data_IF_611665107745
#
_entry.id   IF_611665107745
#
_cell.length_a   1.000
_cell.length_b   1.000
_cell.length_c   1.000
_cell.angle_alpha   90.00
_cell.angle_beta   90.00
_cell.angle_gamma   90.00
#
_symmetry.space_group_name_H-M   'P 1'
#
loop_
_entity.id
_entity.type
_entity.pdbx_description
1 polymer ?
#
# COMPACT_ATOMS: atom_id res chain seq x y z
N UNK A 1 -27.12 1.19 15.55
CA UNK A 1 -26.82 0.87 14.15
C UNK A 1 -25.60 0.04 13.94
N UNK A 2 -25.38 -1.24 14.04
CA UNK A 2 -24.35 -1.80 13.98
C UNK A 2 -23.68 -1.54 12.85
N UNK A 3 -22.32 -1.58 12.87
CA UNK A 3 -21.32 -1.25 11.87
C UNK A 3 -20.50 -2.04 11.32
N UNK A 4 -20.77 -2.18 9.84
CA UNK A 4 -19.89 -3.80 9.36
C UNK A 4 -18.70 -3.08 9.48
N UNK A 5 -17.82 -3.77 9.40
CA UNK A 5 -16.23 -3.69 9.46
C UNK A 5 -15.66 -4.80 8.58
N UNK A 6 -14.32 -4.51 7.29
CA UNK A 6 -14.11 -5.34 6.54
C UNK A 6 -12.74 -5.18 6.54
N UNK A 7 -11.87 -6.59 7.16
CA UNK A 7 -10.50 -6.38 6.90
C UNK A 7 -9.82 -6.92 5.54
N UNK A 8 -9.10 -5.63 5.55
CA UNK A 8 -8.39 -5.41 3.93
C UNK A 8 -7.00 -6.07 3.60
N UNK A 9 -7.06 -6.18 5.06
CA UNK A 9 -5.23 -6.74 5.15
C UNK A 9 -4.92 -7.85 4.52
N UNK A 10 -4.48 -8.51 3.74
CA UNK A 10 -3.99 -9.72 3.56
C UNK A 10 -2.57 -10.19 4.97
N UNK A 11 -3.02 -11.61 4.92
CA UNK A 11 -2.17 -12.42 6.44
C UNK A 11 -0.87 -12.46 6.18
N UNK A 12 -0.56 -11.66 7.36
CA UNK A 12 1.11 -11.74 7.28
C UNK A 12 1.84 -13.12 7.96
N UNK A 13 2.38 -13.64 6.75
CA UNK A 13 2.99 -15.03 6.84
C UNK A 13 4.17 -15.28 6.45
N UNK A 14 5.48 -16.17 6.70
CA UNK A 14 6.55 -16.66 5.95
C UNK A 14 6.03 -17.00 4.89
N UNK A 15 5.10 -17.16 3.86
CA UNK A 15 4.48 -17.28 2.82
C UNK A 15 4.15 -15.84 2.15
N UNK A 16 4.20 -15.01 2.51
CA UNK A 16 3.75 -13.86 1.89
C UNK A 16 4.81 -13.30 1.33
N UNK A 17 4.51 -13.06 0.11
CA UNK A 17 5.61 -12.22 -1.18
C UNK A 17 6.25 -11.09 -0.62
N UNK A 18 7.44 -10.76 -0.89
CA UNK A 18 7.86 -9.44 -0.55
C UNK A 18 8.57 -8.92 -1.72
N UNK A 19 8.62 -7.47 -1.94
CA UNK A 19 9.47 -7.76 -3.15
C UNK A 19 11.09 -8.24 -3.34
N UNK A 20 11.20 -8.69 -4.56
CA UNK A 20 12.06 -9.17 -5.14
C UNK A 20 13.66 -8.68 -4.31
N UNK A 21 14.18 -9.55 -3.57
CA UNK A 21 16.04 -8.83 -2.99
C UNK A 21 15.34 -8.44 -1.52
N UNK A 22 14.35 -8.06 -1.13
CA UNK A 22 13.81 -7.38 0.14
C UNK A 22 14.05 -8.81 1.17
N UNK A 23 14.16 -8.12 2.71
CA UNK A 23 13.87 -9.28 3.70
C UNK A 23 12.78 -9.69 3.68
N UNK A 24 12.51 -10.77 4.03
CA UNK A 24 11.12 -11.59 4.05
C UNK A 24 11.48 -11.77 5.62
N UNK A 25 9.36 -12.28 5.90
CA UNK A 25 9.20 -12.16 7.07
C UNK A 25 9.51 -13.34 8.00
N UNK A 26 10.07 -13.16 9.08
CA UNK A 26 10.26 -14.14 9.85
C UNK A 26 10.20 -13.86 11.39
N UNK A 27 9.31 -15.10 11.75
CA UNK A 27 8.72 -15.32 13.38
C UNK A 27 10.25 -16.46 13.92
N UNK A 28 10.89 -15.84 15.14
CA UNK A 28 11.44 -16.53 15.83
C UNK A 28 10.51 -16.97 17.04
N UNK A 29 10.76 -17.71 17.42
CA UNK A 29 9.51 -18.44 18.62
C UNK A 29 10.48 -18.96 19.80
N UNK A 30 10.97 -17.96 20.76
CA UNK A 30 11.63 -18.07 21.98
C UNK A 30 11.36 -18.78 22.97
N UNK A 31 10.23 -18.38 23.08
CA UNK A 31 9.33 -18.89 24.56
C UNK A 31 7.94 -20.16 24.19
N UNK A 32 7.92 -21.02 23.91
CA UNK A 32 6.28 -21.91 23.91
C UNK A 32 6.27 -22.69 25.20
N UNK A 33 4.86 -23.05 24.97
CA UNK A 33 4.35 -24.27 25.53
C UNK A 33 4.84 -25.62 25.11
N UNK A 34 4.91 -25.49 24.07
CA UNK A 34 5.83 -26.86 23.43
C UNK A 34 6.96 -27.11 23.97
N UNK A 35 7.70 -26.00 24.40
CA UNK A 35 9.09 -26.47 24.75
C UNK A 35 8.97 -25.79 26.36
N UNK A 36 7.80 -26.27 27.53
CA UNK A 36 7.58 -26.06 28.12
C UNK A 36 7.66 -24.96 29.30
N UNK A 37 7.10 -23.77 28.58
CA UNK A 37 7.53 -22.62 29.13
C UNK A 37 5.95 -22.41 29.51
N UNK A 38 5.68 -21.41 30.02
CA UNK A 38 4.30 -20.64 30.80
C UNK A 38 3.29 -19.77 29.76
N UNK A 39 4.03 -19.47 28.77
CA UNK A 39 3.74 -17.97 27.99
C UNK A 39 4.80 -18.07 26.22
N UNK A 40 3.75 -17.59 25.63
CA UNK A 40 4.30 -17.92 24.14
C UNK A 40 5.27 -16.56 24.22
N UNK A 41 6.32 -16.53 23.39
CA UNK A 41 7.14 -14.87 23.03
C UNK A 41 8.11 -15.60 21.75
N UNK A 42 7.38 -14.56 20.73
CA UNK A 42 8.80 -14.69 19.57
C UNK A 42 9.14 -12.87 19.27
N UNK A 43 9.91 -13.51 18.35
CA UNK A 43 10.85 -11.98 17.52
C UNK A 43 10.26 -11.75 16.28
N UNK A 44 10.27 -10.79 15.66
CA UNK A 44 9.92 -10.52 14.28
C UNK A 44 11.06 -10.09 13.41
N UNK A 45 11.15 -10.31 12.29
CA UNK A 45 12.48 -9.68 11.57
C UNK A 45 12.02 -9.61 9.92
N UNK A 46 11.27 -8.29 9.53
CA UNK A 46 11.00 -8.69 7.84
C UNK A 46 11.60 -6.88 7.22
N UNK A 47 11.09 -6.78 6.53
CA UNK A 47 10.88 -5.39 5.63
C UNK A 47 9.97 -4.88 6.04
N UNK A 48 9.54 -3.13 6.03
CA UNK A 48 8.38 -2.50 6.34
C UNK A 48 7.53 -2.28 5.21
N UNK A 49 7.88 -2.77 4.49
CA UNK A 49 6.99 -3.17 2.63
C UNK A 49 6.42 -4.32 2.58
N UNK A 50 5.46 -5.05 4.08
CA UNK A 50 4.88 -5.91 3.73
C UNK A 50 3.80 -6.06 4.11
N UNK A 51 2.80 -6.66 3.10
CA UNK A 51 1.54 -6.69 3.37
C UNK A 51 0.64 -5.28 3.22
N UNK A 52 -0.14 -5.15 3.52
CA UNK A 52 -1.17 -3.65 3.51
C UNK A 52 -0.03 -2.54 4.54
N UNK A 53 0.77 -1.82 4.03
CA UNK A 53 1.30 -1.04 4.36
C UNK A 53 0.87 0.70 4.31
N UNK A 54 1.91 1.33 4.65
CA UNK A 54 1.46 3.01 4.44
C UNK A 54 3.22 3.20 4.52
N UNK A 55 3.35 3.75 3.03
CA UNK A 55 4.79 4.28 2.86
C UNK A 55 5.04 6.00 3.45
N UNK A 56 6.15 6.03 4.36
CA UNK A 56 6.31 7.52 4.73
C UNK A 56 7.09 8.41 3.10
N UNK A 57 7.30 9.84 3.24
CA UNK A 57 8.42 10.76 2.38
C UNK A 57 9.49 9.85 2.54
N UNK A 58 10.16 9.70 3.70
CA UNK A 58 11.29 9.01 4.00
C UNK A 58 11.96 7.80 2.56
N UNK A 59 10.74 7.20 2.46
CA UNK A 59 11.09 6.02 1.72
C UNK A 59 11.97 6.60 0.08
N UNK A 60 11.05 7.85 -0.52
CA UNK A 60 11.47 7.75 -1.53
C UNK A 60 11.54 9.28 -1.55
N UNK A 61 12.39 9.86 -0.44
CA UNK A 61 12.98 11.41 -0.33
C UNK A 61 13.76 11.50 0.33
N UNK A 62 14.89 12.02 0.09
CA UNK A 62 16.18 11.94 1.43
C UNK A 62 15.79 12.77 2.73
N UNK A 63 14.95 13.58 2.54
CA UNK A 63 14.75 14.87 3.33
C UNK A 63 12.97 14.90 3.32
N UNK A 64 12.41 13.11 3.47
CA UNK A 64 11.17 13.29 3.62
C UNK A 64 10.70 13.05 5.17
N UNK A 65 9.24 13.04 5.68
CA UNK A 65 9.50 13.29 7.04
C UNK A 65 9.04 11.31 7.29
N UNK A 66 9.51 10.88 7.97
CA UNK A 66 9.45 9.41 8.86
C UNK A 66 8.07 9.53 9.12
N UNK A 67 7.66 8.05 9.30
CA UNK A 67 6.02 7.47 9.42
C UNK A 67 5.40 7.96 10.93
N UNK A 68 6.34 8.41 12.03
CA UNK A 68 6.33 8.07 13.22
C UNK A 68 5.73 10.38 13.21
N UNK A 69 6.07 11.10 12.38
CA UNK A 69 6.04 11.97 12.18
C UNK A 69 4.64 12.89 11.26
N UNK A 70 4.36 11.77 10.51
CA UNK A 70 3.25 12.16 9.32
C UNK A 70 1.75 12.23 10.25
N UNK A 71 1.14 13.03 10.09
CA UNK A 71 -0.46 13.26 10.61
C UNK A 71 -1.28 12.11 10.63
N UNK A 72 -2.09 11.69 11.71
CA UNK A 72 -2.92 10.41 11.46
C UNK A 72 -4.01 11.10 10.59
N UNK A 73 -3.81 12.03 10.52
CA UNK A 73 -5.47 12.65 9.81
C UNK A 73 -5.32 12.12 7.83
N UNK A 74 -4.02 11.64 7.70
CA UNK A 74 -4.22 11.09 6.41
C UNK A 74 -4.61 9.49 6.14
N UNK A 75 -4.85 8.65 7.46
CA UNK A 75 -4.94 7.74 7.66
C UNK A 75 -6.02 7.03 8.22
N UNK A 76 -7.29 8.03 8.54
CA UNK A 76 -8.59 7.69 9.24
C UNK A 76 -9.24 8.99 8.61
N UNK A 77 -10.29 8.26 8.50
CA UNK A 77 -12.14 9.00 7.80
C UNK A 77 -12.21 8.33 6.64
N UNK A 78 -13.17 9.02 6.17
CA UNK A 78 -13.92 8.97 4.98
C UNK A 78 -13.05 8.29 3.28
N UNK A 79 -13.51 7.71 2.80
CA UNK A 79 -12.54 7.12 2.25
C UNK A 79 -13.27 6.22 0.79
N UNK A 80 -13.45 6.89 -0.38
CA UNK A 80 -13.76 6.04 -2.08
C UNK A 80 -13.41 4.79 -2.32
N UNK A 81 -13.93 3.86 -2.47
CA UNK A 81 -12.98 2.28 -3.33
C UNK A 81 -13.80 2.51 -4.67
N UNK A 82 -12.53 2.68 -5.58
CA UNK A 82 -13.01 2.46 -6.67
C UNK A 82 -12.25 1.45 -7.61
N UNK A 83 -13.00 0.65 -8.06
CA UNK A 83 -13.08 -0.52 -9.24
C UNK A 83 -12.41 0.00 -10.56
N UNK A 84 -11.39 -0.88 -10.50
CA UNK A 84 -10.72 -0.24 -12.30
C UNK A 84 -10.44 -1.36 -12.63
N UNK A 85 -10.88 -1.77 -13.62
CA UNK A 85 -10.81 -2.96 -14.88
C UNK A 85 -9.68 -3.09 -15.47
N UNK A 86 -8.54 -2.86 -15.20
CA UNK A 86 -7.69 -2.55 -16.62
C UNK A 86 -6.92 -4.04 -17.11
N UNK A 87 -6.04 -3.97 -18.03
CA UNK A 87 -5.34 -5.20 -18.20
C UNK A 87 -3.71 -4.86 -16.86
N UNK A 88 -3.30 -6.31 -16.80
CA UNK A 88 -2.11 -6.06 -15.55
C UNK A 88 -0.99 -5.58 -16.39
N UNK A 89 -0.35 -5.10 -15.81
CA UNK A 89 1.31 -4.33 -16.00
C UNK A 89 0.99 -2.93 -16.33
N UNK A 90 -0.45 -2.42 -16.86
CA UNK A 90 -0.88 -0.82 -17.08
C UNK A 90 -1.35 -0.04 -15.66
N UNK A 91 -0.96 1.29 -16.45
CA UNK A 91 -1.03 2.23 -15.34
C UNK A 91 -2.49 2.61 -15.01
N UNK A 92 -3.16 2.94 -14.15
CA UNK A 92 -4.04 3.49 -13.77
C UNK A 92 -4.38 4.47 -14.52
N UNK A 93 -4.28 5.33 -15.26
CA UNK A 93 -4.80 6.89 -15.79
C UNK A 93 -6.07 7.37 -15.56
N UNK A 94 -6.08 8.88 -15.49
CA UNK A 94 -7.05 9.64 -15.64
C UNK A 94 -8.49 9.23 -15.98
N UNK A 95 -8.02 9.09 -17.70
CA UNK A 95 -9.53 8.31 -18.89
C UNK A 95 -10.08 7.14 -17.86
N UNK A 96 -9.72 6.42 -16.63
CA UNK A 96 -10.27 5.29 -16.46
C UNK A 96 -11.40 5.80 -15.03
N UNK A 97 -10.87 6.78 -14.52
CA UNK A 97 -12.12 7.58 -13.42
C UNK A 97 -13.07 9.04 -13.70
N UNK A 98 -12.51 9.22 -15.62
CA UNK A 98 -12.99 10.30 -15.71
C UNK A 98 -14.97 10.49 -15.58
N UNK A 99 -15.38 9.70 -15.08
CA UNK A 99 -16.66 9.75 -15.10
C UNK A 99 -17.49 9.37 -13.64
N UNK A 100 -16.33 9.51 -12.66
CA UNK A 100 -16.42 9.04 -11.42
C UNK A 100 -16.32 10.58 -10.63
N UNK A 101 -17.17 10.75 -9.83
CA UNK A 101 -16.73 11.74 -9.08
C UNK A 101 -16.43 11.63 -7.95
N UNK A 102 -15.13 12.23 -7.47
CA UNK A 102 -14.62 12.15 -6.59
C UNK A 102 -15.12 12.88 -4.97
N UNK A 103 -15.67 11.89 -3.98
CA UNK A 103 -16.26 12.02 -2.81
C UNK A 103 -15.79 12.31 -1.37
N UNK A 104 -14.41 11.75 -1.24
CA UNK A 104 -14.11 11.69 -0.41
C UNK A 104 -12.35 11.65 -0.53
N UNK A 105 -11.78 12.21 0.57
CA UNK A 105 -10.27 12.59 1.12
C UNK A 105 -9.39 11.97 0.34
N UNK A 106 -9.73 10.74 0.23
CA UNK A 106 -8.95 9.23 0.46
C UNK A 106 -9.89 8.57 -1.00
N UNK A 107 -8.64 7.51 -1.65
CA UNK A 107 -9.14 6.74 -2.53
C UNK A 107 -8.40 5.15 -2.75
N UNK A 108 -9.00 4.22 -2.92
CA UNK A 108 -8.16 3.20 -2.71
C UNK A 108 -8.85 2.48 -4.13
N UNK A 109 -7.90 1.81 -4.74
CA UNK A 109 -8.56 1.30 -6.26
C UNK A 109 -8.16 -0.07 -5.87
N UNK A 110 -9.22 -1.03 -6.40
CA UNK A 110 -9.42 -2.00 -6.41
C UNK A 110 -9.03 -2.72 -7.97
N UNK A 111 -7.76 -3.08 -7.80
CA UNK A 111 -7.80 -3.97 -9.76
C UNK A 111 -7.26 -5.17 -9.83
N UNK A 112 -7.50 -5.87 -8.58
CA UNK A 112 -7.47 -7.46 -8.74
C UNK A 112 -5.95 -8.05 -9.67
N UNK A 113 -4.97 -6.76 -10.02
CA UNK A 113 -3.92 -7.72 -10.52
C UNK A 113 -2.92 -7.80 -9.64
N UNK A 114 -2.86 -8.22 -8.42
CA UNK A 114 -2.26 -8.91 -7.47
C UNK A 114 -2.86 -9.30 -6.45
N UNK A 115 -3.66 -10.33 -7.40
CA UNK A 115 -4.62 -11.17 -6.23
C UNK A 115 -4.21 -12.46 -4.99
N UNK A 116 -3.17 -12.83 -5.54
CA UNK A 116 -2.35 -13.41 -4.01
C UNK A 116 -0.97 -13.36 -3.74
N UNK A 117 -1.05 -12.57 -2.53
CA UNK A 117 -0.15 -12.07 -1.87
C UNK A 117 0.66 -13.45 -1.35
N UNK A 118 0.29 -14.49 -1.73
CA UNK A 118 1.95 -15.30 -1.41
C UNK A 118 2.63 -15.90 -2.47
N UNK A 119 1.71 -15.40 -3.91
CA UNK A 119 2.56 -15.70 -4.90
C UNK A 119 2.65 -14.46 -5.86
N UNK A 120 3.94 -14.14 -5.58
CA UNK A 120 4.31 -12.37 -6.40
C UNK A 120 4.49 -12.78 -8.04
N UNK A 121 3.59 -11.55 -8.79
CA UNK A 121 3.57 -11.75 -9.67
C UNK A 121 3.98 -9.61 -10.04
N UNK A 122 5.00 -10.01 -10.69
CA UNK A 122 5.73 -8.50 -11.08
C UNK A 122 4.36 -7.17 -12.13
N UNK A 123 3.82 -7.91 -12.80
CA UNK A 123 3.06 -7.22 -13.95
C UNK A 123 1.93 -6.58 -13.04
N UNK A 124 1.85 -6.14 -11.67
CA UNK A 124 0.59 -5.80 -11.05
C UNK A 124 -0.08 -4.18 -11.74
N UNK A 125 -0.36 -3.94 -11.70
CA UNK A 125 -1.13 -2.42 -12.06
C UNK A 125 -0.88 -1.43 -10.92
N UNK A 126 -0.31 -0.22 -11.70
CA UNK A 126 0.04 1.01 -10.56
C UNK A 126 -0.64 2.47 -11.02
N UNK A 127 -0.15 3.46 -10.67
CA UNK A 127 -0.22 5.03 -10.87
C UNK A 127 -0.08 5.23 -11.88
N UNK A 128 -0.64 6.37 -12.85
CA UNK A 128 0.58 6.99 -13.45
C UNK A 128 0.22 8.19 -12.50
N UNK A 129 1.29 9.11 -13.08
CA UNK A 129 1.58 10.69 -12.16
C UNK A 129 0.70 11.54 -12.34
N UNK A 130 0.41 11.49 -13.83
CA UNK A 130 -1.07 12.49 -14.04
C UNK A 130 -2.17 12.25 -13.25
N UNK A 131 -2.38 11.19 -12.86
CA UNK A 131 -3.53 10.48 -12.11
C UNK A 131 -3.50 11.17 -10.60
N UNK A 132 -2.15 10.89 -10.16
CA UNK A 132 -1.79 11.60 -8.94
C UNK A 132 -2.22 12.67 -8.29
N UNK A 133 -1.42 13.71 -9.60
CA UNK A 133 -1.69 15.30 -9.39
C UNK A 133 -3.27 15.43 -9.84
N UNK A 134 -4.25 14.46 -10.35
CA UNK A 134 -5.56 14.92 -10.63
C UNK A 134 -6.31 15.36 -9.38
N UNK A 135 -6.10 13.45 -8.63
CA UNK A 135 -6.36 13.42 -7.27
C UNK A 135 -6.12 14.25 -6.61
N UNK A 136 -4.86 15.28 -6.34
CA UNK A 136 -4.39 16.28 -5.65
C UNK A 136 -5.39 17.72 -5.72
N UNK A 137 -5.62 17.65 -6.77
CA UNK A 137 -6.45 18.90 -7.33
C UNK A 137 -7.76 18.87 -6.64
N UNK A 138 -8.34 17.84 -6.61
CA UNK A 138 -9.60 17.14 -5.99
C UNK A 138 -9.47 17.39 -4.26
N UNK A 139 -8.74 17.05 -4.14
CA UNK A 139 -8.13 17.45 -2.80
C UNK A 139 -8.40 16.21 -2.05
N UNK A 140 -7.94 15.18 -2.48
CA UNK A 140 -7.20 14.13 -2.40
C UNK A 140 -6.01 14.09 -1.23
N UNK A 141 -6.13 13.66 -0.81
CA UNK A 141 -4.73 13.19 0.77
C UNK A 141 -3.92 11.94 0.64
N UNK A 142 -4.94 10.84 0.50
CA UNK A 142 -4.06 9.16 0.82
C UNK A 142 -4.99 8.95 -0.74
N UNK A 143 -3.78 8.26 -1.42
CA UNK A 143 -4.35 7.21 -2.38
C UNK A 143 -3.77 5.87 -2.03
N UNK A 144 -4.32 4.91 -1.78
CA UNK A 144 -3.90 2.98 -1.58
C UNK A 144 -4.45 2.55 -3.34
N UNK A 145 -3.35 1.28 -3.28
CA UNK A 145 -3.71 0.64 -4.32
C UNK A 145 -3.55 -1.01 -3.44
N UNK A 146 -4.57 -1.82 -4.09
CA UNK A 146 -4.57 -3.33 -3.84
C UNK A 146 -3.17 -3.96 -4.39
N UNK A 147 -1.88 -3.41 -4.52
CA UNK A 147 -0.83 -3.73 -5.50
C UNK A 147 0.59 -3.68 -4.75
N UNK A 148 1.64 -4.09 -4.74
CA UNK A 148 2.65 -3.50 -3.75
C UNK A 148 3.04 -2.67 -4.28
N UNK A 149 2.75 -1.71 -4.97
CA UNK A 149 3.95 -0.22 -5.40
C UNK A 149 2.72 0.53 -6.15
N UNK A 150 2.88 1.69 -6.33
CA UNK A 150 2.37 2.61 -6.60
C UNK A 150 2.72 3.06 -8.19
N UNK A 151 4.31 2.60 -8.31
CA UNK A 151 4.69 2.40 -9.44
C UNK A 151 4.84 0.86 -9.86
N UNK A 152 5.30 0.86 -11.07
CA UNK A 152 6.12 -0.65 -11.76
C UNK A 152 7.34 -1.07 -11.07
N UNK A 153 7.36 -1.97 -11.24
CA UNK A 153 8.21 -3.46 -10.14
C UNK A 153 9.77 -2.36 -10.44
N UNK A 154 9.85 -2.39 -11.71
CA UNK A 154 11.19 -2.36 -12.39
C UNK A 154 11.57 -0.78 -12.71
N UNK A 155 10.30 -0.06 -12.39
CA UNK A 155 10.77 1.52 -11.98
C UNK A 155 11.86 1.61 -11.16
N UNK A 156 12.91 2.85 -11.48
CA UNK A 156 13.89 3.35 -10.67
C UNK A 156 13.74 4.93 -10.76
N UNK A 157 12.57 5.30 -11.46
CA UNK A 157 12.62 6.82 -11.46
C UNK A 157 11.08 7.21 -10.56
N UNK A 158 10.17 6.16 -9.80
CA UNK A 158 9.25 6.35 -8.83
C UNK A 158 8.52 7.45 -8.86
N UNK A 159 7.95 7.95 -10.03
CA UNK A 159 6.97 9.29 -10.38
C UNK A 159 5.93 9.27 -10.18
N UNK A 160 5.16 8.25 -9.56
CA UNK A 160 4.08 8.04 -9.01
C UNK A 160 4.22 8.75 -7.56
N UNK A 161 5.23 7.94 -6.69
CA UNK A 161 5.53 8.30 -5.39
C UNK A 161 6.03 9.76 -5.24
N UNK A 162 6.98 10.54 -5.77
CA UNK A 162 7.37 11.94 -6.51
C UNK A 162 7.02 12.52 -6.64
N UNK A 163 5.04 12.50 -7.39
CA UNK A 163 3.96 12.86 -7.46
C UNK A 163 3.21 13.12 -6.12
N UNK A 164 2.95 11.69 -5.17
CA UNK A 164 2.22 12.01 -3.83
C UNK A 164 3.40 12.98 -3.10
N UNK A 165 4.54 12.97 -3.22
CA UNK A 165 5.33 13.35 -2.60
C UNK A 165 4.98 15.15 -2.71
N UNK A 166 4.99 15.43 -4.21
CA UNK A 166 5.09 16.92 -4.38
C UNK A 166 3.55 17.50 -4.30
N UNK A 167 2.47 16.59 -3.90
CA UNK A 167 1.42 16.85 -3.40
C UNK A 167 1.24 16.72 -2.00
N UNK A 168 2.09 16.88 -0.89
CA UNK A 168 2.16 16.11 0.51
C UNK A 168 1.28 15.31 0.43
N UNK A 169 1.14 14.45 -0.37
CA UNK A 169 -0.34 13.46 0.05
C UNK A 169 0.59 11.77 0.78
N UNK A 170 -0.90 10.73 1.14
CA UNK A 170 -0.21 9.75 1.54
C UNK A 170 -0.25 8.77 1.04
#
# INVERSE_FOLDING_TARGET
>A
MEFKYYDISPLISSRIGVFPGDQKYERKINMSYEMGQNLEVSAISSTLHLGAHADAPNHYHKNGEAIHQRSLSYYYGNTQVLHVSIPRGQAIEVLHISNIEILAPRVLFCTQSFPDPDNWNSNFCYLSPDLVEYLAEKQVRLVGIDTPSIDPEDSKELKAHHSVFNNNMA
#
